data_IF_527891383373
#
_entry.id   IF_527891383373
#
_cell.length_a   1.000
_cell.length_b   1.000
_cell.length_c   1.000
_cell.angle_alpha   90.00
_cell.angle_beta   90.00
_cell.angle_gamma   90.00
#
_symmetry.space_group_name_H-M   'P 1'
#
loop_
_entity.id
_entity.type
_entity.pdbx_description
1 polymer ?
#
# COMPACT_ATOMS: atom_id res chain seq x y z
N UNK A 1 -5.19 5.02 -8.91
CA UNK A 1 -4.07 3.31 -8.90
C UNK A 1 -3.04 3.79 -7.76
N UNK A 2 -2.45 4.14 -7.72
CA UNK A 2 -1.41 4.75 -6.23
C UNK A 2 -2.30 4.26 -4.71
N UNK A 3 -3.42 4.98 -5.04
CA UNK A 3 -3.64 5.19 -3.43
C UNK A 3 -4.41 3.89 -3.36
N UNK A 4 -4.51 3.17 -4.40
CA UNK A 4 -5.29 1.91 -4.20
C UNK A 4 -4.25 0.58 -3.86
N UNK A 5 -2.96 0.77 -4.06
CA UNK A 5 -1.65 0.46 -3.12
C UNK A 5 -1.36 0.53 -1.55
N UNK A 6 -1.95 1.91 -1.56
CA UNK A 6 -1.38 2.55 -0.27
C UNK A 6 -2.90 1.93 1.25
N UNK A 7 -4.29 2.08 0.54
CA UNK A 7 -5.20 1.62 1.05
C UNK A 7 -6.15 0.26 0.73
N UNK A 8 -5.25 -0.92 0.02
CA UNK A 8 -5.68 -2.07 0.09
C UNK A 8 -5.06 -3.02 0.14
N UNK A 9 -3.43 -2.78 0.49
CA UNK A 9 -2.89 -3.96 0.18
C UNK A 9 -2.50 -4.51 -0.87
N UNK A 10 -3.22 -4.02 -2.40
CA UNK A 10 -3.14 -4.65 -3.27
C UNK A 10 -1.57 -4.24 -3.89
N UNK A 11 -1.27 -6.07 -4.52
CA UNK A 11 0.15 -6.11 -5.32
C UNK A 11 0.25 -5.60 -6.40
N UNK A 12 0.79 -4.77 -7.43
CA UNK A 12 0.68 -4.22 -8.35
C UNK A 12 0.16 -4.89 -9.42
N UNK A 13 0.76 -6.21 -9.89
CA UNK A 13 0.07 -7.71 -10.50
C UNK A 13 -1.60 -6.76 -10.36
N UNK A 14 -2.15 -7.07 -8.53
CA UNK A 14 -3.52 -7.50 -8.68
C UNK A 14 -4.04 -5.89 -9.08
N UNK A 15 -3.71 -4.77 -9.01
CA UNK A 15 -3.96 -3.44 -9.20
C UNK A 15 -4.55 -3.29 -10.56
N UNK A 16 -3.13 -3.74 -11.56
CA UNK A 16 -3.50 -3.56 -12.74
C UNK A 16 -4.51 -4.27 -13.56
N UNK A 17 -4.98 -5.13 -12.97
CA UNK A 17 -5.91 -6.65 -13.69
C UNK A 17 -7.47 -6.11 -12.72
N UNK A 18 -7.55 -5.36 -11.86
CA UNK A 18 -8.76 -4.65 -11.43
C UNK A 18 -9.90 -4.31 -12.58
N UNK A 19 -10.58 -4.66 -12.33
CA UNK A 19 -11.82 -4.53 -13.93
C UNK A 19 -13.01 -3.59 -13.04
N UNK A 20 -13.57 -3.31 -14.20
CA UNK A 20 -15.02 -2.08 -13.61
C UNK A 20 -15.83 -3.35 -12.83
N UNK A 21 -16.21 -4.01 -13.50
CA UNK A 21 -17.58 -5.45 -13.25
C UNK A 21 -16.50 -5.56 -11.68
N UNK A 22 -15.46 -5.85 -11.18
CA UNK A 22 -14.98 -6.17 -10.10
C UNK A 22 -15.17 -5.05 -9.13
N UNK A 23 -15.71 -4.12 -9.32
CA UNK A 23 -15.88 -2.45 -8.14
C UNK A 23 -16.86 -2.91 -7.72
N UNK A 24 -17.88 -3.62 -8.20
CA UNK A 24 -19.16 -3.80 -8.00
C UNK A 24 -19.81 -5.07 -7.58
N UNK A 25 -18.34 -6.02 -7.08
CA UNK A 25 -19.13 -7.45 -6.08
C UNK A 25 -18.54 -6.64 -5.01
N UNK A 26 -17.98 -6.00 -4.63
CA UNK A 26 -17.52 -5.31 -3.26
C UNK A 26 -18.47 -5.24 -2.22
N UNK A 27 -18.77 -5.99 -0.95
CA UNK A 27 -19.58 -6.17 -0.07
C UNK A 27 -19.08 -5.30 0.88
N UNK A 28 -19.94 -4.54 1.88
CA UNK A 28 -19.71 -3.75 3.19
C UNK A 28 -19.31 -4.95 4.21
N UNK A 29 -18.30 -4.91 4.88
CA UNK A 29 -18.18 -6.03 5.81
C UNK A 29 -19.07 -5.34 7.14
N UNK A 30 -19.71 -6.33 7.63
CA UNK A 30 -21.05 -6.37 8.97
C UNK A 30 -19.99 -5.23 9.65
N UNK A 31 -19.20 -5.79 10.37
CA UNK A 31 -18.49 -5.09 11.38
C UNK A 31 -17.96 -3.88 11.40
N UNK A 32 -17.40 -3.33 9.85
CA UNK A 32 -16.29 -2.89 9.77
C UNK A 32 -17.12 -1.79 8.59
N UNK A 33 -17.88 -0.72 9.64
CA UNK A 33 -18.58 0.47 9.06
C UNK A 33 -17.34 0.98 7.97
N UNK A 34 -17.73 1.09 6.61
CA UNK A 34 -17.54 2.38 5.60
C UNK A 34 -15.93 1.49 4.82
N UNK A 35 -15.71 0.00 5.31
CA UNK A 35 -14.72 -1.12 4.42
C UNK A 35 -15.76 -2.17 3.99
N UNK A 36 -15.28 -1.98 2.63
CA UNK A 36 -15.50 -2.87 2.16
C UNK A 36 -14.30 -4.61 1.47
N UNK A 37 -14.98 -5.64 1.55
CA UNK A 37 -14.51 -6.82 0.80
C UNK A 37 -14.58 -6.80 -0.93
N UNK A 38 -13.54 -6.99 -1.27
CA UNK A 38 -13.49 -6.60 -2.93
C UNK A 38 -13.02 -7.80 -3.04
N UNK A 39 -13.63 -9.39 -3.48
CA UNK A 39 -12.95 -10.45 -3.88
C UNK A 39 -11.70 -10.16 -4.92
N UNK A 40 -10.93 -11.25 -4.70
CA UNK A 40 -9.86 -11.21 -5.64
C UNK A 40 -9.04 -12.61 -5.96
N UNK A 41 -8.46 -12.78 -7.34
CA UNK A 41 -7.42 -14.12 -7.10
C UNK A 41 -9.03 -14.90 -8.46
N UNK A 42 -8.60 -16.56 -8.15
CA UNK A 42 -9.30 -17.22 -8.99
C UNK A 42 -10.79 -17.40 -8.70
N UNK A 43 -11.35 -17.24 -10.03
CA UNK A 43 -12.78 -17.58 -10.08
C UNK A 43 -13.06 -15.37 -10.05
N UNK A 44 -12.02 -14.95 -9.98
CA UNK A 44 -12.57 -13.61 -9.64
C UNK A 44 -11.61 -13.11 -11.57
N UNK A 45 -12.18 -11.89 -12.01
CA UNK A 45 -11.19 -11.87 -13.67
C UNK A 45 -9.89 -10.75 -13.13
N UNK A 46 -9.69 -10.67 -11.29
CA UNK A 46 -8.57 -9.60 -10.92
C UNK A 46 -7.66 -11.03 -10.39
N UNK A 47 -6.64 -10.96 -10.95
CA UNK A 47 -5.40 -11.83 -10.85
C UNK A 47 -4.51 -11.24 -9.25
N UNK A 48 -3.73 -12.49 -8.73
CA UNK A 48 -3.29 -12.39 -6.88
C UNK A 48 -2.13 -13.15 -7.23
N UNK A 49 -0.84 -12.47 -6.47
CA UNK A 49 0.29 -13.86 -6.62
C UNK A 49 0.36 -15.41 -5.77
N UNK A 50 0.57 -16.27 -6.64
CA UNK A 50 0.25 -17.50 -6.68
C UNK A 50 -1.17 -18.47 -6.52
N UNK A 51 -2.15 -17.25 -7.41
CA UNK A 51 -3.45 -17.56 -7.33
C UNK A 51 -4.31 -17.89 -6.24
N UNK A 52 -3.79 -16.97 -4.92
CA UNK A 52 -4.15 -16.65 -3.68
C UNK A 52 -5.70 -16.29 -4.13
N UNK A 53 -6.46 -16.80 -3.27
CA UNK A 53 -7.84 -16.12 -3.22
C UNK A 53 -7.79 -15.52 -2.29
N UNK A 54 -8.98 -14.45 -2.65
CA UNK A 54 -9.15 -13.69 -1.09
C UNK A 54 -10.26 -12.46 -1.66
N UNK A 55 -10.01 -11.56 -0.62
CA UNK A 55 -10.84 -10.21 -0.64
C UNK A 55 -9.66 -8.87 -0.27
N UNK A 56 -9.83 -8.18 -0.90
CA UNK A 56 -9.16 -7.01 -0.45
C UNK A 56 -9.94 -5.95 0.01
N UNK A 57 -9.60 -5.46 1.77
CA UNK A 57 -10.34 -4.61 2.51
C UNK A 57 -10.31 -3.36 1.60
N UNK A 58 -11.55 -2.54 1.45
CA UNK A 58 -11.11 -1.11 0.47
C UNK A 58 -11.95 -0.58 1.38
N UNK A 59 -11.39 0.84 2.03
CA UNK A 59 -12.25 1.65 2.36
C UNK A 59 -13.12 2.50 1.26
N UNK A 60 -14.70 2.78 1.57
CA UNK A 60 -15.69 3.03 1.00
C UNK A 60 -14.85 4.57 0.28
N UNK A 61 -14.33 5.33 0.73
CA UNK A 61 -14.17 6.53 -0.17
C UNK A 61 -12.98 6.30 -1.56
N UNK A 62 -11.66 5.43 -1.23
CA UNK A 62 -11.17 4.85 -2.43
C UNK A 62 -12.15 3.96 -3.18
N UNK A 63 -13.05 3.05 -2.91
CA UNK A 63 -14.35 2.34 -3.64
C UNK A 63 -14.89 3.55 -4.36
N UNK A 64 -15.07 4.54 -3.87
CA UNK A 64 -16.24 5.19 -4.61
C UNK A 64 -15.16 6.33 -5.54
N UNK A 65 -14.10 6.57 -4.95
CA UNK A 65 -13.51 7.04 -6.23
C UNK A 65 -12.81 5.87 -7.32
N UNK A 66 -12.76 4.68 -7.04
CA UNK A 66 -12.60 3.80 -7.96
C UNK A 66 -13.90 3.99 -9.15
N UNK A 67 -15.24 4.05 -8.23
CA UNK A 67 -16.32 4.12 -9.37
C UNK A 67 -16.57 5.33 -10.06
N UNK A 68 -16.04 6.24 -9.45
CA UNK A 68 -16.15 7.58 -10.18
C UNK A 68 -15.13 8.09 -11.39
N UNK A 69 -13.80 7.04 -11.28
CA UNK A 69 -12.41 7.07 -12.33
C UNK A 69 -13.48 5.98 -13.37
N UNK A 70 -14.23 5.17 -12.85
CA UNK A 70 -14.39 3.99 -14.13
C UNK A 70 -15.38 4.52 -14.90
N UNK A 71 -16.11 5.33 -14.65
CA UNK A 71 -17.84 6.24 -15.24
C UNK A 71 -17.02 7.36 -15.97
N UNK A 72 -15.47 7.94 -15.51
CA UNK A 72 -15.31 9.18 -16.01
C UNK A 72 -15.01 9.24 -17.77
N UNK A 73 -15.06 10.39 -18.21
CA UNK A 73 -14.87 10.48 -19.81
C UNK A 73 -13.85 10.39 -20.25
N UNK A 74 -12.60 10.20 -19.68
CA UNK A 74 -11.36 9.87 -19.65
C UNK A 74 -11.02 8.88 -19.63
N UNK A 75 -11.58 7.98 -18.93
CA UNK A 75 -11.49 6.05 -18.86
C UNK A 75 -12.26 5.74 -19.67
N UNK A 76 -13.71 6.29 -20.08
CA UNK A 76 -14.52 6.11 -21.36
C UNK A 76 -13.78 5.86 -22.85
N UNK A 77 -13.20 7.28 -22.98
CA UNK A 77 -12.37 7.89 -24.00
C UNK A 77 -10.89 6.49 -24.32
N UNK A 78 -10.72 6.08 -23.17
CA UNK A 78 -9.60 5.14 -23.37
C UNK A 78 -10.28 3.47 -23.49
N UNK A 79 -11.34 3.41 -23.00
CA UNK A 79 -12.33 1.85 -22.99
C UNK A 79 -12.55 2.04 -24.42
N UNK A 80 -13.39 2.51 -25.80
CA UNK A 80 -13.27 2.69 -26.68
C UNK A 80 -12.17 2.27 -27.56
N UNK A 81 -10.54 2.63 -27.43
CA UNK A 81 -9.54 2.40 -27.98
C UNK A 81 -8.97 0.79 -27.35
N UNK A 82 -9.83 0.63 -26.54
CA UNK A 82 -9.30 -0.76 -25.78
C UNK A 82 -9.53 -2.12 -26.65
N UNK A 83 -9.08 -3.16 -27.37
CA UNK A 83 -9.69 -3.95 -27.35
C UNK A 83 -10.13 -5.04 -26.73
N UNK A 84 -10.91 -5.48 -27.71
CA UNK A 84 -12.56 -6.21 -26.86
C UNK A 84 -12.40 -6.55 -25.44
N UNK A 85 -11.61 -7.58 -25.39
CA UNK A 85 -10.90 -8.20 -24.12
C UNK A 85 -10.64 -7.10 -22.70
N UNK A 86 -10.28 -6.43 -23.21
CA UNK A 86 -9.48 -5.76 -22.03
C UNK A 86 -10.35 -4.14 -21.84
N UNK A 87 -11.64 -3.87 -22.38
CA UNK A 87 -12.76 -2.97 -22.05
C UNK A 87 -12.82 -2.82 -20.79
N UNK A 88 -12.82 -4.08 -19.88
CA UNK A 88 -13.50 -3.92 -19.03
C UNK A 88 -12.56 -3.84 -17.75
N UNK A 89 -10.98 -3.92 -18.12
CA UNK A 89 -9.97 -3.45 -17.11
C UNK A 89 -10.02 -2.05 -16.75
N UNK A 90 -9.89 -2.19 -15.44
CA UNK A 90 -10.48 -0.59 -14.84
C UNK A 90 -9.07 0.57 -15.12
N UNK A 91 -7.85 -0.04 -15.30
CA UNK A 91 -6.77 1.03 -15.46
C UNK A 91 -6.31 0.57 -17.01
N UNK A 92 -6.28 1.87 -18.04
CA UNK A 92 -5.93 1.49 -19.02
C UNK A 92 -5.57 3.15 -19.53
N UNK A 93 -4.06 2.83 -20.29
CA UNK A 93 -3.37 3.79 -20.87
C UNK A 93 -3.82 4.81 -21.76
N UNK A 94 -3.49 5.87 -22.34
CA UNK A 94 -3.97 6.80 -23.46
C UNK A 94 -4.50 6.26 -24.15
N UNK A 95 -3.68 5.03 -24.96
CA UNK A 95 -3.53 4.38 -25.94
C UNK A 95 -4.72 3.29 -25.94
N UNK A 96 -5.41 2.98 -24.83
CA UNK A 96 -6.41 2.46 -24.80
C UNK A 96 -5.95 0.41 -24.12
N UNK A 97 -4.80 0.33 -23.96
CA UNK A 97 -3.92 -0.73 -23.74
C UNK A 97 -4.18 -1.13 -21.73
N UNK A 98 -4.07 -2.02 -21.45
CA UNK A 98 -4.10 -2.04 -19.72
C UNK A 98 -2.68 -2.04 -19.54
N UNK A 99 -2.45 -1.32 -18.07
CA UNK A 99 -1.20 -0.91 -17.54
C UNK A 99 -0.43 -2.49 -17.19
N UNK A 100 0.32 -1.99 -17.40
CA UNK A 100 1.62 -3.58 -16.52
C UNK A 100 2.07 -2.74 -15.89
N UNK A 101 2.86 -4.08 -15.21
CA UNK A 101 3.71 -4.16 -13.63
C UNK A 101 4.63 -2.70 -14.50
N UNK A 102 5.40 -3.02 -15.34
CA UNK A 102 6.47 -2.37 -16.28
C UNK A 102 6.25 -1.09 -16.56
N UNK A 103 5.01 -0.62 -17.36
CA UNK A 103 4.48 0.58 -17.32
C UNK A 103 4.20 1.29 -16.30
N UNK A 104 3.67 0.43 -15.10
CA UNK A 104 3.45 1.53 -13.49
C UNK A 104 4.95 2.06 -13.07
N UNK A 105 6.03 0.63 -13.14
CA UNK A 105 7.20 1.19 -13.18
C UNK A 105 8.06 2.48 -13.08
N UNK A 106 7.41 2.31 -14.61
CA UNK A 106 8.24 4.03 -15.23
C UNK A 106 7.28 4.82 -15.04
N UNK A 107 6.27 4.98 -14.79
CA UNK A 107 5.44 5.85 -14.25
C UNK A 107 5.62 6.60 -12.68
N UNK A 108 5.80 5.33 -11.70
CA UNK A 108 6.82 5.74 -10.02
C UNK A 108 7.83 6.04 -10.33
N UNK A 109 8.69 5.94 -11.43
CA UNK A 109 10.06 6.20 -11.87
C UNK A 109 10.00 7.57 -11.83
N UNK A 110 9.01 8.37 -13.22
CA UNK A 110 8.86 9.65 -13.38
C UNK A 110 8.58 10.36 -12.15
N UNK A 111 7.56 9.71 -11.33
CA UNK A 111 6.90 10.52 -10.11
C UNK A 111 8.29 10.70 -9.44
N UNK A 112 9.09 9.44 -8.82
CA UNK A 112 10.03 10.29 -8.27
C UNK A 112 10.94 10.91 -8.93
N UNK A 113 11.36 10.86 -9.57
CA UNK A 113 12.57 12.08 -10.77
C UNK A 113 11.93 13.36 -10.57
N UNK A 114 10.23 13.48 -10.77
CA UNK A 114 9.85 15.07 -10.58
C UNK A 114 9.80 15.40 -9.23
N UNK A 115 9.72 14.75 -8.08
CA UNK A 115 9.67 14.75 -6.38
C UNK A 115 10.82 15.34 -6.42
N UNK A 116 11.65 14.50 -6.73
CA UNK A 116 13.16 15.29 -6.05
C UNK A 116 13.55 16.07 -6.82
N UNK A 117 13.74 16.48 -7.88
CA UNK A 117 13.67 18.21 -8.33
C UNK A 117 12.59 19.25 -7.77
N UNK A 118 11.77 18.55 -6.61
CA UNK A 118 10.80 19.66 -5.52
C UNK A 118 11.51 19.23 -4.13
N UNK A 119 12.34 18.93 -3.97
CA UNK A 119 13.44 18.55 -2.90
C UNK A 119 12.38 17.33 -1.65
N UNK A 120 11.71 16.89 -2.53
CA UNK A 120 11.20 15.39 -1.64
C UNK A 120 12.21 14.38 -1.53
N UNK A 121 13.27 15.06 -1.21
CA UNK A 121 14.09 13.43 -0.83
C UNK A 121 14.10 12.06 -0.06
N UNK A 122 13.14 12.35 0.63
CA UNK A 122 12.38 11.03 0.87
C UNK A 122 11.65 10.01 -0.55
N UNK A 123 11.97 10.54 -1.39
CA UNK A 123 11.09 10.15 -2.91
C UNK A 123 12.08 9.02 -2.98
N UNK A 124 13.55 9.26 -2.84
CA UNK A 124 14.90 8.86 -3.97
C UNK A 124 15.00 7.06 -4.19
N UNK A 125 13.88 6.79 -3.18
CA UNK A 125 14.34 5.14 -2.88
C UNK A 125 12.63 4.56 -3.31
N UNK A 126 11.67 5.59 -3.19
CA UNK A 126 10.16 4.75 -3.42
C UNK A 126 9.56 3.91 -4.33
N UNK A 127 9.55 3.04 -4.49
CA UNK A 127 8.42 1.93 -5.18
C UNK A 127 7.20 1.96 -4.43
N UNK A 128 6.64 1.19 -5.42
CA UNK A 128 5.51 0.33 -6.09
C UNK A 128 4.97 -0.40 -4.57
N UNK A 129 5.99 -1.27 -4.40
CA UNK A 129 6.01 -1.80 -3.40
C UNK A 129 5.60 -1.27 -2.02
N UNK A 130 6.33 -0.09 -1.93
CA UNK A 130 6.73 0.68 -0.27
C UNK A 130 5.17 1.39 -0.20
N UNK A 131 4.02 0.78 -0.55
CA UNK A 131 2.34 1.52 -1.21
C UNK A 131 2.06 0.02 0.13
N UNK A 132 2.27 -1.00 -0.50
CA UNK A 132 1.94 -2.18 0.27
C UNK A 132 2.33 -2.59 1.63
N UNK A 133 3.68 -2.31 1.70
CA UNK A 133 4.64 -2.13 3.26
C UNK A 133 3.91 -1.02 3.92
N UNK A 134 3.71 0.08 3.71
CA UNK A 134 2.79 1.40 4.19
C UNK A 134 1.52 0.84 4.91
N UNK A 135 0.84 0.06 3.97
CA UNK A 135 -0.43 -0.58 3.94
C UNK A 135 -0.31 -1.32 5.26
N UNK A 136 0.56 -2.58 5.65
CA UNK A 136 0.60 -3.43 6.39
C UNK A 136 1.47 -3.05 7.49
N UNK A 137 2.15 -1.83 7.90
CA UNK A 137 2.69 -1.07 8.93
C UNK A 137 1.38 -0.81 9.57
N UNK A 138 1.08 0.38 8.83
CA UNK A 138 -0.16 1.30 9.25
C UNK A 138 -1.30 0.06 10.30
N UNK A 139 -1.76 -0.48 9.12
CA UNK A 139 -2.64 -1.59 9.89
C UNK A 139 -2.42 -2.90 10.67
N UNK A 140 -1.10 -2.79 11.33
CA UNK A 140 -0.67 -3.41 12.02
C UNK A 140 -0.51 -2.74 13.22
N UNK A 141 -0.04 -1.33 13.17
CA UNK A 141 0.07 -0.67 14.14
C UNK A 141 -1.40 -0.28 15.21
N UNK A 142 -2.65 -0.47 14.24
CA UNK A 142 -3.96 -0.11 14.66
C UNK A 142 -4.35 -1.37 15.45
N UNK A 143 -3.99 -2.44 14.77
CA UNK A 143 -4.41 -3.85 15.40
C UNK A 143 -3.73 -3.90 16.42
N UNK A 144 -2.54 -3.60 16.40
CA UNK A 144 -1.76 -3.78 17.85
C UNK A 144 -2.37 -2.81 19.09
N UNK A 145 -3.35 -2.05 18.82
CA UNK A 145 -4.05 -0.96 19.89
C UNK A 145 -5.29 -1.94 20.87
N UNK A 146 -5.20 -2.70 19.93
CA UNK A 146 -6.97 -3.48 20.08
C UNK A 146 -6.38 -4.81 20.35
N UNK A 147 -5.67 -5.39 19.89
CA UNK A 147 -5.88 -6.42 19.56
C UNK A 147 -4.89 -7.33 19.64
N UNK A 148 -4.46 -8.73 20.96
CA UNK A 148 -3.26 -9.65 20.77
C UNK A 148 -2.18 -9.60 19.15
N UNK A 149 -0.91 -9.77 19.43
CA UNK A 149 -0.21 -9.68 18.36
C UNK A 149 -0.44 -10.88 17.54
N UNK A 150 -0.66 -12.03 18.39
CA UNK A 150 -1.22 -13.44 17.03
C UNK A 150 -2.77 -12.52 16.19
N UNK A 151 -3.65 -12.63 16.92
CA UNK A 151 -5.03 -11.67 16.25
C UNK A 151 -4.77 -10.34 15.52
N UNK A 152 -4.05 -9.89 15.64
CA UNK A 152 -3.21 -8.95 14.67
C UNK A 152 -2.61 -9.34 13.49
N UNK A 153 -2.00 -10.47 13.67
CA UNK A 153 -0.96 -11.19 12.55
C UNK A 153 -1.69 -11.82 11.93
N UNK A 154 -2.96 -12.40 12.26
CA UNK A 154 -4.07 -13.25 11.67
C UNK A 154 -4.62 -12.37 10.68
N UNK A 155 -5.15 -11.22 10.89
CA UNK A 155 -6.03 -10.46 9.83
C UNK A 155 -5.02 -9.65 9.00
N UNK A 156 -3.89 -9.24 9.72
CA UNK A 156 -2.94 -8.55 8.74
C UNK A 156 -2.40 -9.69 7.11
N UNK A 157 -2.50 -10.71 7.80
CA UNK A 157 -1.57 -12.12 7.13
C UNK A 157 -3.15 -12.06 5.61
N UNK A 158 -4.42 -12.23 6.32
CA UNK A 158 -5.52 -11.98 5.22
C UNK A 158 -5.98 -10.48 4.23
N UNK A 159 -5.66 -9.82 5.17
CA UNK A 159 -5.73 -8.72 4.37
C UNK A 159 -4.65 -8.38 3.64
N UNK A 160 -3.31 -8.60 3.39
CA UNK A 160 -2.15 -9.29 2.64
C UNK A 160 -2.49 -10.00 1.72
N UNK A 161 -3.08 -10.82 2.15
CA UNK A 161 -3.00 -11.89 1.07
C UNK A 161 -1.53 -12.82 0.98
N UNK A 162 -1.10 -13.30 2.01
CA UNK A 162 -0.23 -14.03 2.22
C UNK A 162 -0.35 -15.48 2.73
N UNK A 163 0.24 -16.62 1.70
CA UNK A 163 -0.05 -17.70 1.64
C UNK A 163 0.56 -18.21 3.06
N UNK A 164 1.88 -17.47 3.72
CA UNK A 164 2.66 -17.90 4.70
C UNK A 164 2.64 -16.87 5.63
N UNK A 165 2.64 -16.89 6.93
CA UNK A 165 3.07 -16.10 7.91
C UNK A 165 3.92 -15.73 8.12
N UNK A 166 5.40 -16.10 7.41
CA UNK A 166 6.67 -15.83 7.68
C UNK A 166 6.94 -14.18 6.95
N UNK A 167 5.68 -14.21 5.95
CA UNK A 167 5.78 -12.92 5.13
C UNK A 167 5.00 -11.94 6.07
N UNK A 168 4.90 -12.18 7.00
CA UNK A 168 3.95 -11.06 7.73
C UNK A 168 4.49 -11.07 9.53
N UNK A 169 4.95 -11.83 9.78
CA UNK A 169 6.13 -12.16 11.00
C UNK A 169 7.14 -11.03 10.91
N UNK A 170 7.47 -10.83 10.00
CA UNK A 170 8.50 -9.48 9.21
C UNK A 170 8.34 -7.89 9.77
N UNK A 171 6.72 -7.94 9.40
CA UNK A 171 6.71 -6.71 10.32
C UNK A 171 6.40 -6.56 11.77
N UNK A 172 6.13 -7.16 12.55
CA UNK A 172 6.13 -7.86 13.74
C UNK A 172 7.83 -7.55 13.85
N UNK A 173 8.61 -7.98 13.51
CA UNK A 173 10.27 -8.15 13.79
C UNK A 173 10.83 -6.92 13.63
N UNK A 174 10.33 -5.67 12.43
CA UNK A 174 10.29 -5.06 11.97
C UNK A 174 10.01 -3.83 13.10
N UNK A 175 8.98 -3.65 13.54
CA UNK A 175 7.85 -2.87 14.82
C UNK A 175 9.17 -3.03 16.10
N UNK A 176 8.98 -4.25 16.51
CA UNK A 176 10.12 -4.55 17.29
C UNK A 176 11.45 -3.88 17.29
N UNK A 177 12.07 -4.30 16.58
CA UNK A 177 12.95 -3.71 15.92
C UNK A 177 13.49 -2.54 16.21
N UNK A 178 12.67 -1.68 15.80
CA UNK A 178 12.19 0.03 15.59
C UNK A 178 12.47 0.66 17.24
N UNK A 179 11.25 -0.29 17.62
CA UNK A 179 10.86 0.25 19.12
C UNK A 179 12.74 -0.09 20.12
N UNK A 180 12.92 -1.19 19.90
CA UNK A 180 14.23 -1.58 20.35
C UNK A 180 15.43 -0.55 20.00
N UNK A 181 15.58 -0.02 18.60
CA UNK A 181 16.07 0.35 18.52
C UNK A 181 16.36 2.38 18.89
N UNK A 182 14.84 2.40 19.08
CA UNK A 182 14.86 3.95 19.55
C UNK A 182 15.09 3.44 20.97
N UNK A 183 14.68 2.67 21.86
CA UNK A 183 15.37 2.71 23.42
C UNK A 183 16.90 2.47 23.52
N UNK A 184 17.06 1.71 22.36
CA UNK A 184 18.72 1.54 22.37
C UNK A 184 19.14 3.38 22.34
N UNK A 185 18.99 3.74 21.19
CA UNK A 185 19.47 5.12 21.14
C UNK A 185 19.61 6.15 22.05
N UNK A 186 18.46 6.23 22.76
CA UNK A 186 17.99 6.81 23.90
C UNK A 186 18.91 6.47 25.10
N UNK A 187 18.86 5.27 25.25
CA UNK A 187 19.77 4.55 26.40
C UNK A 187 21.50 5.25 26.29
N UNK A 188 21.72 5.18 25.14
CA UNK A 188 23.05 5.14 24.55
C UNK A 188 23.65 6.85 24.61
N UNK A 189 22.41 7.76 24.31
CA UNK A 189 22.74 8.99 24.56
C UNK A 189 22.55 9.53 25.62
N UNK A 190 21.97 9.01 26.56
CA UNK A 190 21.59 9.46 27.70
C UNK A 190 23.51 8.59 28.83
N UNK A 191 23.88 7.39 28.49
CA UNK A 191 25.15 6.89 28.87
C UNK A 191 26.01 8.11 28.50
N UNK A 192 26.43 8.31 27.19
CA UNK A 192 27.54 8.74 26.84
C UNK A 192 27.70 10.46 26.32
N UNK A 193 26.09 10.62 26.35
CA UNK A 193 26.24 12.50 25.53
C UNK A 193 25.19 12.86 26.96
N UNK A 194 24.30 12.34 27.53
CA UNK A 194 23.18 13.70 27.99
C UNK A 194 23.70 14.37 29.21
N UNK A 195 25.06 14.71 29.59
CA UNK A 195 25.57 15.37 30.41
C UNK A 195 26.11 16.18 29.92
N UNK A 196 26.56 16.68 28.76
CA UNK A 196 27.52 17.21 28.35
C UNK A 196 26.50 18.80 27.54
N UNK A 197 26.57 19.72 28.20
CA UNK A 197 26.05 20.56 28.40
C UNK A 197 27.16 21.20 28.45
N UNK A 198 27.83 21.16 27.13
CA UNK A 198 29.33 22.26 27.60
C UNK A 198 28.89 23.33 26.95
N UNK A 199 29.48 24.59 27.97
CA UNK A 199 29.21 25.82 27.44
C UNK A 199 30.79 26.55 27.56
N UNK A 200 30.86 26.94 25.64
CA UNK A 200 31.28 27.17 24.91
C UNK A 200 32.32 28.77 25.82
N UNK A 201 31.59 29.01 26.49
CA UNK A 201 31.49 30.25 27.09
C UNK A 201 32.79 31.00 28.17
N UNK A 202 33.79 30.51 28.16
CA UNK A 202 35.05 30.49 29.75
C UNK A 202 35.79 30.69 29.31
N UNK A 203 36.41 30.16 28.09
CA UNK A 203 37.67 30.32 27.80
C UNK A 203 38.30 30.65 26.51
N UNK A 204 38.43 31.34 26.59
CA UNK A 204 39.37 32.56 25.65
C UNK A 204 39.90 33.68 26.77
N UNK A 205 41.08 33.60 27.39
CA UNK A 205 41.64 34.33 28.18
C UNK A 205 43.29 34.61 26.90
#
# INVERSE_FOLDING_TARGET
MLSTGFFTSARLGTVVTLTVSSLYTAHEIPDWPGVFNLPVGPGTAVATKFSVGGSLLVPRELLDDLKTYATSTARLKREVKAPPGDKNVLFLTRSGRPFSVNTVGALVRALREKTLGQGMQFMQTFKFHDSRATFGTNLLNILLEHLSPSEALGILKDAMLHKDEKATLSYIKFRQSSEAKQKANLAFYEAFTGRRHVSWGGQDA
#
